data_IF_322132555090
#
_entry.id   IF_322132555090
#
_cell.length_a   1.000
_cell.length_b   1.000
_cell.length_c   1.000
_cell.angle_alpha   90.00
_cell.angle_beta   90.00
_cell.angle_gamma   90.00
#
_symmetry.space_group_name_H-M   'P 1'
#
loop_
_entity.id
_entity.type
_entity.pdbx_description
1 polymer ?
#
# COMPACT_ATOMS: atom_id res chain seq x y z
N UNK A 1 -19.96 -3.69 -30.25
CA UNK A 1 -21.00 -3.43 -29.90
C UNK A 1 -21.48 -3.89 -28.47
N UNK A 2 -21.59 -2.40 -27.79
CA UNK A 2 -22.61 -2.05 -26.90
C UNK A 2 -22.22 -0.94 -26.70
N UNK A 3 -23.81 -0.10 -26.84
CA UNK A 3 -24.09 1.36 -26.85
C UNK A 3 -23.68 2.21 -25.25
N UNK A 4 -23.39 3.76 -25.73
CA UNK A 4 -22.86 4.36 -24.86
C UNK A 4 -24.70 5.12 -24.54
N UNK A 5 -25.29 4.82 -23.70
CA UNK A 5 -26.46 5.37 -23.50
C UNK A 5 -26.31 7.13 -22.53
N UNK A 6 -26.27 8.48 -23.09
CA UNK A 6 -25.90 9.93 -22.47
C UNK A 6 -27.85 9.59 -21.54
N UNK A 7 -27.54 9.35 -20.49
CA UNK A 7 -28.23 10.24 -19.74
C UNK A 7 -28.46 11.31 -19.33
N UNK A 8 -29.43 12.71 -19.99
CA UNK A 8 -29.26 13.81 -19.44
C UNK A 8 -30.11 13.76 -18.29
N UNK A 9 -29.70 14.24 -16.93
CA UNK A 9 -30.60 14.55 -16.03
C UNK A 9 -29.94 16.43 -15.31
N UNK A 10 -31.05 17.21 -15.93
CA UNK A 10 -30.78 18.67 -15.59
C UNK A 10 -31.03 18.76 -14.00
N UNK A 11 -29.55 19.72 -13.91
CA UNK A 11 -29.37 20.29 -12.28
C UNK A 11 -29.21 21.76 -12.74
N UNK A 12 -30.15 22.20 -12.47
CA UNK A 12 -30.34 23.95 -11.90
C UNK A 12 -30.41 23.73 -10.51
N UNK A 13 -30.04 24.27 -9.78
CA UNK A 13 -30.17 25.32 -9.22
C UNK A 13 -29.11 26.19 -8.07
N UNK A 14 -28.16 27.20 -8.34
CA UNK A 14 -27.55 28.18 -7.94
C UNK A 14 -26.04 27.84 -6.67
N UNK A 15 -25.22 28.36 -7.49
CA UNK A 15 -24.16 28.92 -6.37
C UNK A 15 -24.31 30.35 -6.30
N UNK A 16 -23.85 30.15 -4.62
CA UNK A 16 -23.63 31.67 -4.26
C UNK A 16 -22.63 31.62 -3.37
N UNK A 17 -21.50 32.03 -3.64
CA UNK A 17 -20.15 31.97 -3.03
C UNK A 17 -19.67 33.30 -2.99
N UNK A 18 -20.07 34.64 -2.17
CA UNK A 18 -19.43 35.73 -2.06
C UNK A 18 -18.61 36.13 -1.16
N UNK A 19 -17.06 35.62 -1.44
CA UNK A 19 -16.10 35.82 -0.28
C UNK A 19 -15.67 37.73 -0.59
N UNK A 20 -15.99 38.45 -0.13
CA UNK A 20 -15.43 39.70 -0.29
C UNK A 20 -14.81 40.38 1.34
N UNK A 21 -13.99 40.69 1.72
CA UNK A 21 -13.48 40.54 2.97
C UNK A 21 -12.16 41.99 2.22
N UNK A 22 -12.51 42.91 2.17
CA UNK A 22 -11.27 44.32 2.98
C UNK A 22 -12.15 45.49 3.06
N UNK A 23 -11.59 45.54 4.03
CA UNK A 23 -11.89 47.19 4.60
C UNK A 23 -10.97 48.08 4.30
N UNK A 24 -11.42 49.48 4.37
CA UNK A 24 -10.64 50.62 4.88
C UNK A 24 -11.34 51.75 5.43
N UNK A 25 -11.60 51.94 6.38
CA UNK A 25 -12.70 53.33 6.69
C UNK A 25 -11.83 54.28 6.43
N UNK A 26 -12.14 55.31 6.31
CA UNK A 26 -11.95 56.72 6.33
C UNK A 26 -13.07 57.81 6.77
N UNK A 27 -12.80 58.52 7.89
CA UNK A 27 -13.82 59.37 8.32
C UNK A 27 -14.30 60.62 7.59
N UNK A 28 -15.38 60.85 8.07
CA UNK A 28 -15.86 62.55 7.91
C UNK A 28 -15.55 63.38 7.35
N UNK A 29 -15.87 64.66 6.48
CA UNK A 29 -16.26 66.02 6.57
C UNK A 29 -17.57 66.32 6.50
N UNK A 30 -17.96 67.56 7.19
CA UNK A 30 -18.75 68.49 7.14
C UNK A 30 -18.88 68.96 5.64
N UNK A 31 -19.83 69.51 4.98
CA UNK A 31 -20.60 71.09 4.99
C UNK A 31 -21.67 71.26 4.09
N UNK A 32 -22.77 71.58 4.71
CA UNK A 32 -23.48 72.49 4.25
C UNK A 32 -23.75 73.87 4.04
N UNK A 33 -23.93 74.85 3.17
CA UNK A 33 -25.24 75.11 3.22
C UNK A 33 -25.86 75.27 1.57
N UNK A 34 -27.16 75.48 2.14
CA UNK A 34 -28.17 76.11 1.26
C UNK A 34 -28.50 76.59 0.09
N UNK A 35 -29.73 75.90 -0.40
CA UNK A 35 -30.58 77.01 -1.10
C UNK A 35 -31.98 76.84 -1.33
N UNK A 36 -32.95 77.79 -1.28
CA UNK A 36 -34.51 77.75 -0.95
C UNK A 36 -35.35 77.24 -2.17
N UNK A 37 -36.08 76.54 -2.40
CA UNK A 37 -37.44 77.34 -3.16
C UNK A 37 -38.49 76.91 -2.29
N UNK A 38 -39.58 77.93 -1.80
CA UNK A 38 -40.81 77.38 -1.42
C UNK A 38 -41.95 76.24 -2.30
N UNK A 39 -42.58 76.27 -1.91
CA UNK A 39 -44.36 75.60 -2.43
C UNK A 39 -45.20 75.26 -1.54
N UNK A 40 -46.49 76.24 -1.13
CA UNK A 40 -47.48 75.79 -0.49
C UNK A 40 -48.16 74.26 -1.16
N UNK A 41 -49.50 73.64 0.00
CA UNK A 41 -50.52 73.78 -0.17
C UNK A 41 -51.05 72.57 1.16
N UNK A 42 -52.00 72.91 1.55
CA UNK A 42 -52.99 71.80 2.46
C UNK A 42 -53.28 70.58 2.18
N UNK A 43 -53.64 69.32 2.95
CA UNK A 43 -54.33 68.68 3.60
C UNK A 43 -54.26 67.88 3.63
N UNK A 44 -54.96 66.80 4.86
CA UNK A 44 -55.69 65.74 5.41
C UNK A 44 -54.87 64.52 4.90
N UNK A 45 -54.71 63.95 5.45
CA UNK A 45 -54.33 62.60 6.04
C UNK A 45 -54.34 61.56 7.43
N UNK A 46 -55.06 61.36 7.96
CA UNK A 46 -55.03 60.33 9.37
C UNK A 46 -53.72 59.47 8.88
N UNK A 47 -52.86 59.63 9.77
CA UNK A 47 -51.71 58.22 9.86
C UNK A 47 -52.03 57.32 10.04
N UNK A 48 -52.91 56.68 10.38
CA UNK A 48 -53.08 54.84 10.58
C UNK A 48 -51.51 54.89 10.49
N UNK A 49 -51.63 55.08 12.53
CA UNK A 49 -50.13 53.51 12.61
C UNK A 49 -50.03 52.31 12.06
N UNK A 50 -49.85 52.26 11.42
CA UNK A 50 -49.91 50.17 10.82
C UNK A 50 -48.60 50.12 11.10
N UNK A 51 -48.61 49.42 12.49
CA UNK A 51 -47.53 48.80 12.91
C UNK A 51 -47.15 47.78 11.55
N UNK A 52 -46.58 47.94 10.86
CA UNK A 52 -46.18 46.58 10.22
C UNK A 52 -45.11 45.63 10.72
N UNK A 53 -46.25 44.46 11.18
CA UNK A 53 -45.97 43.23 11.15
C UNK A 53 -44.56 42.93 10.86
N UNK A 54 -42.90 42.68 10.98
CA UNK A 54 -41.83 42.29 10.24
C UNK A 54 -42.36 40.90 10.65
N UNK A 55 -42.55 40.16 8.98
CA UNK A 55 -42.70 38.67 8.85
C UNK A 55 -41.41 38.09 9.65
N UNK A 56 -41.69 36.86 10.66
CA UNK A 56 -40.63 36.45 11.27
C UNK A 56 -40.59 34.55 10.55
N UNK A 57 -39.22 34.56 10.18
CA UNK A 57 -39.11 33.39 9.20
C UNK A 57 -38.27 32.59 10.10
N UNK A 58 -38.63 31.20 10.33
CA UNK A 58 -37.94 30.13 11.35
C UNK A 58 -37.44 28.92 10.00
N UNK A 59 -36.44 28.43 11.00
CA UNK A 59 -35.58 27.28 10.18
C UNK A 59 -35.39 26.15 11.35
N UNK A 60 -35.88 25.18 11.24
CA UNK A 60 -35.24 24.28 11.99
C UNK A 60 -33.75 23.59 11.49
N UNK A 61 -33.05 23.32 12.54
CA UNK A 61 -31.79 22.60 12.50
C UNK A 61 -31.36 21.35 13.16
N UNK A 62 -31.42 20.24 12.16
CA UNK A 62 -31.37 18.83 12.59
C UNK A 62 -30.32 18.69 12.33
N UNK A 63 -29.37 17.94 14.06
CA UNK A 63 -28.38 17.13 13.92
C UNK A 63 -28.22 15.40 13.62
N UNK A 64 -27.30 15.37 13.25
CA UNK A 64 -27.02 13.94 12.80
C UNK A 64 -25.86 13.63 13.13
N UNK A 65 -25.61 12.62 14.02
CA UNK A 65 -24.02 12.07 14.65
C UNK A 65 -22.78 11.51 13.48
N UNK A 66 -23.60 11.42 12.06
CA UNK A 66 -22.73 11.30 11.25
C UNK A 66 -21.48 10.06 11.37
N UNK A 67 -22.21 8.85 11.57
CA UNK A 67 -21.48 7.42 11.93
C UNK A 67 -20.74 7.73 13.64
N UNK A 68 -20.84 8.85 14.32
CA UNK A 68 -20.66 8.72 15.61
C UNK A 68 -22.63 8.33 16.60
N UNK A 69 -22.80 8.25 17.36
CA UNK A 69 -23.74 7.45 18.71
C UNK A 69 -23.88 8.83 19.07
N UNK A 70 -25.36 9.18 19.52
CA UNK A 70 -25.77 9.98 20.67
C UNK A 70 -27.29 10.60 20.27
N UNK A 71 -28.05 11.58 20.48
CA UNK A 71 -28.46 12.41 20.02
C UNK A 71 -28.52 13.55 20.60
N UNK A 72 -29.21 14.87 19.87
CA UNK A 72 -29.75 16.55 19.93
C UNK A 72 -30.77 16.51 19.72
N UNK A 73 -31.23 17.84 20.26
CA UNK A 73 -32.49 17.92 20.14
C UNK A 73 -32.32 19.37 18.66
N UNK A 74 -33.46 19.24 18.50
CA UNK A 74 -33.88 20.39 16.94
C UNK A 74 -33.14 21.49 17.64
N UNK A 75 -32.72 22.47 16.60
CA UNK A 75 -32.68 23.76 17.25
C UNK A 75 -33.71 24.75 16.24
N UNK A 76 -33.95 25.51 16.74
CA UNK A 76 -34.73 26.44 15.91
C UNK A 76 -34.16 28.06 15.71
N UNK A 77 -34.06 28.50 14.60
CA UNK A 77 -33.66 29.80 14.33
C UNK A 77 -34.83 30.56 14.00
N UNK A 78 -35.08 31.79 14.45
CA UNK A 78 -35.90 32.74 14.13
C UNK A 78 -35.09 34.20 13.56
N UNK A 79 -35.46 34.77 12.44
CA UNK A 79 -35.09 36.12 11.95
C UNK A 79 -35.15 37.01 13.24
N UNK A 80 -34.02 37.67 13.28
CA UNK A 80 -34.24 38.78 14.06
C UNK A 80 -33.47 38.10 15.62
N UNK A 81 -33.14 37.06 15.68
CA UNK A 81 -33.44 36.80 17.18
C UNK A 81 -31.78 36.47 16.95
N UNK A 82 -30.87 36.65 17.78
CA UNK A 82 -29.17 35.64 18.08
C UNK A 82 -29.05 34.62 18.53
N UNK A 83 -29.08 33.62 17.11
CA UNK A 83 -28.97 31.85 17.63
C UNK A 83 -27.52 31.35 17.48
N UNK A 84 -26.75 30.65 18.52
CA UNK A 84 -25.63 30.30 18.13
C UNK A 84 -25.95 28.49 18.42
N UNK A 85 -24.92 27.31 17.41
CA UNK A 85 -25.27 26.54 17.52
C UNK A 85 -24.80 25.96 19.37
N UNK A 86 -25.48 24.79 19.62
CA UNK A 86 -24.48 24.09 20.85
C UNK A 86 -23.55 23.07 20.49
N UNK A 87 -23.03 23.14 21.76
CA UNK A 87 -22.23 22.40 21.54
C UNK A 87 -22.38 20.52 21.20
N UNK A 88 -21.42 20.34 20.44
CA UNK A 88 -21.98 18.62 20.28
C UNK A 88 -21.40 18.03 21.37
N UNK A 89 -23.12 16.98 21.59
CA UNK A 89 -23.01 16.03 22.14
C UNK A 89 -22.70 14.24 22.19
N UNK A 90 -22.70 14.51 20.56
CA UNK A 90 -22.32 13.19 19.88
C UNK A 90 -21.37 12.60 20.48
N UNK A 91 -20.83 11.62 19.80
CA UNK A 91 -19.58 10.93 20.42
C UNK A 91 -18.95 9.83 19.16
N UNK A 92 -18.12 9.49 18.57
CA UNK A 92 -17.68 8.42 17.26
C UNK A 92 -16.20 7.75 17.91
N UNK A 93 -16.34 7.24 18.90
CA UNK A 93 -14.89 6.77 19.58
C UNK A 93 -13.86 7.43 20.02
N UNK A 94 -13.31 6.99 19.72
CA UNK A 94 -11.70 7.86 19.53
C UNK A 94 -11.88 9.21 18.57
N UNK A 95 -12.34 9.10 17.95
CA UNK A 95 -12.51 10.04 16.68
C UNK A 95 -12.76 11.98 17.38
N UNK A 96 -12.12 12.64 17.21
CA UNK A 96 -12.40 14.34 17.21
C UNK A 96 -13.31 15.10 16.92
N UNK A 97 -14.49 15.20 17.49
CA UNK A 97 -15.58 16.40 16.44
C UNK A 97 -14.69 17.51 15.89
N UNK A 98 -14.70 18.17 14.91
CA UNK A 98 -14.16 18.94 13.89
C UNK A 98 -15.45 20.54 13.75
N UNK A 99 -16.45 20.43 13.83
CA UNK A 99 -17.43 21.11 13.33
C UNK A 99 -18.72 20.30 12.77
N UNK A 100 -19.46 21.15 12.17
CA UNK A 100 -20.77 20.53 11.47
C UNK A 100 -20.43 20.81 9.72
N UNK A 101 -21.04 20.13 9.18
CA UNK A 101 -21.12 19.97 7.41
C UNK A 101 -22.47 19.82 7.51
N UNK A 102 -22.78 20.82 6.12
CA UNK A 102 -24.28 20.71 5.50
C UNK A 102 -24.46 19.60 4.75
N UNK A 103 -23.81 18.60 4.27
CA UNK A 103 -23.81 17.43 3.72
C UNK A 103 -22.75 15.97 4.76
N UNK A 104 -23.16 15.20 4.64
CA UNK A 104 -22.43 14.05 5.10
C UNK A 104 -20.80 14.02 5.02
N UNK A 105 -20.99 14.16 3.54
CA UNK A 105 -19.64 14.42 2.95
C UNK A 105 -18.42 15.59 2.37
N UNK A 106 -19.41 16.85 3.19
CA UNK A 106 -18.68 17.91 3.27
C UNK A 106 -17.47 18.11 3.92
N UNK A 107 -16.87 19.47 3.85
CA UNK A 107 -15.92 20.16 4.63
C UNK A 107 -16.66 20.47 5.97
N UNK A 108 -16.43 21.56 6.90
CA UNK A 108 -16.88 21.90 8.00
C UNK A 108 -17.37 23.14 7.74
N UNK A 109 -18.75 23.13 7.66
CA UNK A 109 -19.41 24.53 7.38
C UNK A 109 -19.65 25.23 8.67
N UNK A 110 -19.57 24.97 10.38
CA UNK A 110 -19.88 25.46 11.20
C UNK A 110 -19.25 24.99 12.35
N UNK A 111 -18.60 25.69 13.29
CA UNK A 111 -18.30 25.43 14.63
C UNK A 111 -19.18 25.35 15.77
N UNK A 112 -19.11 24.67 16.92
CA UNK A 112 -19.41 24.92 18.05
C UNK A 112 -19.68 25.83 18.48
N UNK A 113 -20.99 26.88 18.78
CA UNK A 113 -20.86 28.30 19.18
C UNK A 113 -21.25 29.50 18.32
N UNK A 114 -21.08 28.38 16.81
CA UNK A 114 -21.13 29.48 15.50
C UNK A 114 -22.73 29.91 15.17
N UNK A 115 -22.61 31.22 15.32
CA UNK A 115 -24.10 32.25 15.10
C UNK A 115 -24.25 31.77 13.85
N UNK A 116 -25.92 31.30 13.56
CA UNK A 116 -26.40 30.69 12.71
C UNK A 116 -27.57 31.52 12.34
N UNK A 117 -27.66 32.87 13.02
CA UNK A 117 -28.80 33.85 12.94
C UNK A 117 -28.93 34.03 11.22
N UNK A 118 -28.21 34.03 10.77
CA UNK A 118 -28.28 34.78 8.89
C UNK A 118 -29.08 33.38 8.30
N UNK A 119 -29.17 32.23 9.08
CA UNK A 119 -29.97 30.63 8.45
C UNK A 119 -31.46 30.79 8.16
N UNK A 120 -31.94 32.04 9.16
CA UNK A 120 -33.48 31.82 9.01
C UNK A 120 -33.63 33.63 8.16
N UNK A 121 -34.37 33.08 7.06
CA UNK A 121 -34.45 34.26 5.71
C UNK A 121 -36.07 33.86 5.01
N UNK A 122 -36.60 34.56 4.72
CA UNK A 122 -37.92 34.59 3.45
C UNK A 122 -37.56 33.53 2.83
N UNK A 123 -36.74 32.83 2.46
CA UNK A 123 -36.61 31.92 1.41
C UNK A 123 -36.03 30.53 1.81
N UNK A 124 -35.90 30.33 3.30
CA UNK A 124 -35.77 29.32 3.65
C UNK A 124 -37.21 29.11 4.91
N UNK A 125 -38.16 30.23 5.02
CA UNK A 125 -38.79 29.65 5.90
C UNK A 125 -39.66 28.37 5.92
N UNK A 126 -39.94 27.97 6.87
CA UNK A 126 -40.20 26.30 7.41
C UNK A 126 -39.31 24.94 6.70
N UNK A 127 -38.00 25.57 6.42
CA UNK A 127 -36.93 24.65 5.80
C UNK A 127 -36.42 23.72 7.29
N UNK A 128 -36.04 22.70 6.58
CA UNK A 128 -35.25 21.90 7.88
C UNK A 128 -33.92 21.64 7.36
N UNK A 129 -32.82 22.45 7.81
CA UNK A 129 -31.42 22.33 7.57
C UNK A 129 -31.03 21.34 8.76
N UNK A 130 -30.46 20.45 7.82
CA UNK A 130 -29.59 18.87 8.74
C UNK A 130 -28.05 19.65 8.42
N UNK A 131 -27.59 19.15 10.06
CA UNK A 131 -26.24 19.35 9.98
C UNK A 131 -25.61 18.39 11.06
N UNK A 132 -24.49 17.36 9.82
CA UNK A 132 -23.83 16.48 10.17
C UNK A 132 -22.33 16.47 11.09
N UNK A 133 -22.13 16.07 11.85
CA UNK A 133 -21.29 16.46 12.71
C UNK A 133 -20.13 15.53 12.12
N UNK A 134 -18.82 16.43 11.70
CA UNK A 134 -17.68 15.61 11.28
C UNK A 134 -16.67 15.54 12.41
N UNK A 135 -16.32 14.44 12.29
CA UNK A 135 -14.86 13.56 13.01
C UNK A 135 -13.67 13.70 12.51
N UNK A 136 -12.41 14.29 12.81
CA UNK A 136 -11.42 13.70 13.02
C UNK A 136 -11.00 12.36 13.57
N UNK A 137 -10.24 11.16 12.66
CA UNK A 137 -9.87 10.02 13.23
C UNK A 137 -8.46 10.75 13.81
N UNK A 138 -7.94 9.66 15.22
CA UNK A 138 -6.63 10.23 15.66
C UNK A 138 -5.36 8.92 14.34
N UNK A 139 -4.31 9.51 14.99
CA UNK A 139 -3.34 8.98 14.23
C UNK A 139 -2.97 7.58 14.87
N UNK A 140 -2.82 6.64 14.42
CA UNK A 140 -2.25 5.29 14.58
C UNK A 140 -1.08 5.30 15.99
N UNK A 141 -1.06 4.38 16.84
CA UNK A 141 0.28 4.54 18.09
C UNK A 141 0.93 3.88 17.12
N UNK A 142 2.05 4.26 16.73
CA UNK A 142 3.40 2.91 16.31
C UNK A 142 3.69 2.64 17.54
N UNK A 143 3.74 1.27 17.68
CA UNK A 143 4.14 0.21 18.79
C UNK A 143 5.82 -0.13 18.66
N UNK A 144 6.08 -0.11 17.63
CA UNK A 144 7.37 -1.39 17.60
C UNK A 144 8.20 -1.27 16.10
N UNK A 145 9.27 -0.82 15.67
CA UNK A 145 9.98 -1.47 14.69
C UNK A 145 10.99 -2.49 14.44
N UNK A 146 11.06 -2.82 13.88
CA UNK A 146 12.53 -4.53 14.07
C UNK A 146 12.30 -4.66 12.95
N UNK A 147 14.10 -4.62 12.94
CA UNK A 147 14.66 -5.40 12.06
C UNK A 147 15.33 -6.45 12.65
N UNK A 148 14.96 -7.80 11.48
CA UNK A 148 15.13 -9.05 12.62
C UNK A 148 16.50 -9.80 11.74
N UNK A 149 16.42 -9.50 10.14
CA UNK A 149 16.82 -9.20 9.14
C UNK A 149 17.44 -8.20 7.89
N UNK A 150 18.73 -8.20 7.43
CA UNK A 150 18.39 -6.91 6.36
C UNK A 150 17.57 -6.63 5.25
N UNK A 151 16.83 -7.62 5.09
CA UNK A 151 16.39 -7.19 4.07
C UNK A 151 14.85 -6.60 4.16
N UNK A 152 14.69 -6.53 5.24
CA UNK A 152 13.07 -5.65 5.56
C UNK A 152 13.03 -5.55 7.20
N UNK A 153 11.99 -4.61 7.60
CA UNK A 153 11.47 -4.19 8.63
C UNK A 153 10.14 -4.30 9.35
N UNK A 154 9.66 -5.21 10.38
CA UNK A 154 8.46 -5.79 10.27
C UNK A 154 8.32 -4.39 11.67
N UNK A 155 6.59 -3.76 11.09
CA UNK A 155 6.21 -2.74 12.01
C UNK A 155 4.86 -3.12 13.03
N UNK A 156 4.41 -2.88 14.25
CA UNK A 156 3.47 -2.84 14.45
C UNK A 156 2.61 -1.70 14.92
N UNK A 157 1.51 -1.38 14.90
CA UNK A 157 0.33 -0.13 15.16
C UNK A 157 -0.81 -0.73 15.74
N UNK A 158 -1.47 0.47 16.78
CA UNK A 158 -2.86 -0.01 17.08
C UNK A 158 -3.53 0.20 16.01
N UNK A 159 -5.16 -0.55 16.23
CA UNK A 159 -5.69 -0.13 15.35
C UNK A 159 -6.53 1.02 15.18
N UNK A 160 -6.69 1.84 14.24
CA UNK A 160 -7.90 3.28 14.70
C UNK A 160 -9.30 2.29 13.87
N UNK A 161 -10.36 2.61 14.84
CA UNK A 161 -11.46 2.19 14.40
C UNK A 161 -12.28 3.35 13.75
N UNK A 162 -13.02 2.80 12.36
CA UNK A 162 -13.40 3.64 11.29
C UNK A 162 -12.68 3.69 10.26
N UNK A 163 -11.15 3.34 10.14
CA UNK A 163 -10.16 3.39 9.52
C UNK A 163 -10.15 1.94 8.10
N UNK A 164 -10.44 2.69 7.14
CA UNK A 164 -10.32 2.42 6.03
C UNK A 164 -9.47 1.04 5.50
N UNK A 165 -7.96 2.20 6.16
CA UNK A 165 -6.74 1.45 5.71
C UNK A 165 -5.72 2.59 6.57
N UNK A 166 -4.52 1.91 5.77
CA UNK A 166 -3.27 2.87 6.37
C UNK A 166 -2.53 3.15 5.95
N UNK A 167 -1.73 3.97 5.60
CA UNK A 167 -0.52 4.35 4.85
C UNK A 167 0.37 4.63 5.83
N UNK A 168 1.76 4.02 5.38
CA UNK A 168 3.29 4.19 6.05
C UNK A 168 3.88 4.79 5.17
N UNK A 169 4.59 5.97 5.49
CA UNK A 169 5.66 6.39 5.27
C UNK A 169 7.18 6.08 6.02
N UNK A 170 8.20 5.74 5.30
CA UNK A 170 9.38 5.71 5.65
C UNK A 170 10.73 5.88 4.87
N UNK A 171 11.53 6.63 5.32
CA UNK A 171 12.89 7.10 4.88
C UNK A 171 13.96 7.32 5.39
N UNK A 172 15.20 7.89 5.09
CA UNK A 172 16.26 7.87 5.64
C UNK A 172 16.46 9.31 6.00
N UNK A 173 15.77 9.98 5.92
CA UNK A 173 15.40 11.54 6.07
C UNK A 173 14.36 11.76 7.12
N UNK A 174 14.66 12.05 8.54
CA UNK A 174 13.80 12.09 9.02
C UNK A 174 12.77 13.18 9.48
N UNK A 175 12.93 13.78 8.68
CA UNK A 175 12.20 14.81 7.84
C UNK A 175 10.96 14.85 6.43
N UNK A 176 11.56 13.25 6.35
CA UNK A 176 10.25 12.83 5.22
C UNK A 176 10.43 13.77 3.35
N UNK A 177 11.53 14.23 3.38
CA UNK A 177 12.08 15.40 2.53
C UNK A 177 12.13 15.09 1.20
N UNK A 178 13.09 13.49 1.16
CA UNK A 178 14.05 12.70 0.24
C UNK A 178 13.60 11.39 0.58
N UNK A 179 14.29 10.57 0.24
CA UNK A 179 13.89 8.96 -0.16
C UNK A 179 12.66 8.77 0.68
N UNK A 180 11.54 8.90 0.63
CA UNK A 180 10.65 8.40 1.11
C UNK A 180 9.48 7.70 0.32
N UNK A 181 9.58 6.40 0.96
CA UNK A 181 8.74 5.04 0.50
C UNK A 181 7.56 5.20 1.18
N UNK A 182 6.71 4.54 0.56
CA UNK A 182 5.34 4.46 0.75
C UNK A 182 4.76 2.74 1.17
N UNK A 183 4.39 2.41 2.36
CA UNK A 183 3.80 1.42 1.73
C UNK A 183 2.08 1.00 2.89
N UNK A 184 1.52 0.19 2.61
CA UNK A 184 0.11 0.86 3.04
C UNK A 184 -0.47 -0.97 3.68
N UNK A 185 -1.60 -0.74 4.80
CA UNK A 185 -1.84 -1.93 5.85
C UNK A 185 -3.70 -2.05 5.65
N UNK A 186 -4.09 -3.18 5.48
CA UNK A 186 -5.60 -2.80 5.47
C UNK A 186 -6.30 -2.48 6.50
N UNK A 187 -7.64 -2.28 6.81
CA UNK A 187 -8.43 -1.71 7.91
C UNK A 187 -8.57 -2.51 8.98
N UNK A 188 -7.55 -3.95 9.21
CA UNK A 188 -7.66 -5.12 9.99
C UNK A 188 -6.12 -5.29 10.61
N UNK A 189 -5.55 -4.72 9.95
CA UNK A 189 -4.10 -4.96 10.18
C UNK A 189 -3.57 -4.60 11.39
N UNK A 190 -2.79 -4.77 12.17
CA UNK A 190 -2.05 -3.96 12.98
C UNK A 190 -0.70 -4.42 13.08
N UNK A 191 -0.21 -4.74 12.20
CA UNK A 191 1.59 -4.90 11.51
C UNK A 191 1.24 -4.52 10.17
N UNK A 192 2.90 -4.21 9.71
CA UNK A 192 3.08 -3.95 8.45
C UNK A 192 4.32 -4.39 7.93
N UNK A 193 5.13 -4.80 6.77
CA UNK A 193 6.08 -5.23 6.69
C UNK A 193 7.12 -4.40 5.74
N UNK A 194 8.35 -3.79 5.97
CA UNK A 194 8.69 -2.29 4.97
C UNK A 194 9.78 -3.22 4.47
N UNK A 195 9.76 -3.65 2.87
CA UNK A 195 10.31 -4.39 2.08
C UNK A 195 11.40 -3.86 1.46
N UNK A 196 11.33 -2.29 1.16
CA UNK A 196 12.59 -1.52 0.30
C UNK A 196 12.94 -0.88 0.94
N UNK A 197 14.18 -1.58 2.37
CA UNK A 197 15.30 -1.20 2.85
C UNK A 197 16.74 -1.56 2.65
N UNK A 198 17.61 -0.27 3.12
CA UNK A 198 18.71 -0.64 2.22
C UNK A 198 19.43 -1.01 3.61
N UNK A 199 20.31 -2.22 3.60
CA UNK A 199 21.20 -2.41 4.69
C UNK A 199 22.00 -1.89 5.52
N UNK A 200 22.04 -1.92 6.82
CA UNK A 200 22.85 -0.79 7.78
C UNK A 200 22.08 0.51 7.32
N UNK A 201 21.08 0.91 6.94
CA UNK A 201 20.66 2.00 7.15
C UNK A 201 19.75 2.37 8.57
N UNK A 202 19.75 3.79 8.69
CA UNK A 202 18.43 4.39 9.68
C UNK A 202 17.55 4.98 9.21
N UNK A 203 16.40 4.17 9.68
CA UNK A 203 14.83 4.55 8.95
C UNK A 203 14.05 5.64 10.13
N UNK A 204 13.38 6.33 9.24
CA UNK A 204 12.60 6.97 10.25
C UNK A 204 11.21 6.53 9.85
N UNK A 205 10.27 6.21 10.59
CA UNK A 205 9.05 5.54 10.10
C UNK A 205 7.61 6.55 11.06
N UNK A 206 6.68 6.48 9.78
CA UNK A 206 5.65 7.51 10.53
C UNK A 206 4.14 6.59 9.79
N UNK A 207 3.18 6.27 10.10
CA UNK A 207 1.54 6.02 9.98
C UNK A 207 0.56 6.79 10.38
N UNK A 208 -0.42 7.40 9.23
CA UNK A 208 -1.80 7.46 9.64
C UNK A 208 -2.56 6.32 9.06
N UNK A 209 -3.78 6.61 9.49
CA UNK A 209 -5.19 5.84 9.00
C UNK A 209 -5.69 6.78 7.80
N UNK A 210 -6.45 5.68 7.07
CA UNK A 210 -6.92 7.08 6.16
C UNK A 210 -8.58 6.14 6.08
N UNK A 211 -9.69 6.92 5.49
CA UNK A 211 -11.14 6.32 5.07
C UNK A 211 -11.20 6.54 3.70
N UNK A 212 -11.45 5.71 3.21
CA UNK A 212 -12.09 5.64 1.76
C UNK A 212 -13.59 6.62 1.48
N UNK A 213 -13.80 7.35 0.83
CA UNK A 213 -14.98 7.96 0.10
C UNK A 213 -14.88 7.21 -1.75
N UNK A 214 -15.84 6.73 -2.31
CA UNK A 214 -15.98 6.67 -3.39
C UNK A 214 -14.97 5.69 -3.98
N UNK A 215 -14.03 6.07 -4.95
CA UNK A 215 -12.56 5.41 -4.99
C UNK A 215 -11.73 5.82 -4.70
N UNK A 216 -11.46 7.33 -3.47
CA UNK A 216 -10.11 8.01 -3.28
C UNK A 216 -9.91 7.96 -1.81
N UNK A 217 -8.86 8.41 -1.36
CA UNK A 217 -8.58 8.49 -0.39
C UNK A 217 -8.78 9.67 0.28
N UNK A 218 -9.74 10.05 0.65
CA UNK A 218 -10.40 11.77 0.84
C UNK A 218 -9.95 11.60 2.24
N UNK A 219 -9.96 10.94 3.22
CA UNK A 219 -9.44 11.61 4.59
C UNK A 219 -8.42 11.01 5.80
N UNK A 220 -7.37 11.58 5.36
CA UNK A 220 -6.06 10.72 6.51
C UNK A 220 -6.05 11.86 7.88
N UNK A 221 -6.16 10.69 8.79
CA UNK A 221 -5.63 11.07 10.29
C UNK A 221 -4.41 12.06 10.27
N UNK A 222 -3.93 12.58 11.23
CA UNK A 222 -2.53 13.30 11.16
C UNK A 222 -1.44 11.97 11.44
N UNK A 223 -0.60 12.35 10.86
CA UNK A 223 0.75 11.49 10.85
C UNK A 223 1.26 10.83 12.52
N UNK A 224 1.75 9.76 12.89
CA UNK A 224 1.82 9.17 14.25
C UNK A 224 3.07 9.71 14.49
N UNK A 225 3.66 9.91 15.85
CA UNK A 225 4.97 10.33 16.29
C UNK A 225 5.44 9.64 15.44
N UNK A 226 7.24 9.96 15.22
CA UNK A 226 7.94 9.08 14.35
C UNK A 226 8.79 8.34 15.36
N UNK A 227 9.03 6.62 14.55
CA UNK A 227 9.52 5.88 15.29
C UNK A 227 11.02 5.54 14.15
N UNK A 228 12.09 4.94 14.74
CA UNK A 228 13.16 4.99 13.92
C UNK A 228 13.91 3.12 14.71
N UNK A 229 14.53 2.96 13.48
CA UNK A 229 15.35 1.66 12.94
C UNK A 229 16.12 1.30 12.71
N UNK A 230 17.60 0.42 12.59
CA UNK A 230 18.68 0.81 12.21
C UNK A 230 18.03 -0.99 11.43
N UNK A 231 18.61 -0.53 9.94
CA UNK A 231 18.31 -2.10 9.24
C UNK A 231 19.47 -2.98 10.03
N UNK A 232 19.76 -3.93 10.00
CA UNK A 232 20.65 -5.10 10.09
C UNK A 232 21.54 -5.53 9.03
N UNK A 233 22.99 -5.51 9.22
CA UNK A 233 23.98 -5.31 8.18
C UNK A 233 23.94 -7.16 7.78
N UNK A 234 23.84 -6.87 6.04
CA UNK A 234 24.17 -8.09 5.41
C UNK A 234 24.12 -7.39 3.63
N UNK A 235 24.27 -8.64 3.14
CA UNK A 235 24.00 -8.43 1.77
C UNK A 235 22.92 -8.99 1.00
N UNK A 236 22.16 -8.09 0.34
CA UNK A 236 20.69 -8.08 -0.60
C UNK A 236 20.68 -7.01 -1.86
N UNK A 237 19.88 -7.62 -2.86
CA UNK A 237 20.12 -6.83 -3.95
C UNK A 237 20.07 -5.64 -3.65
N UNK A 238 19.56 -4.88 -2.53
CA UNK A 238 19.19 -3.77 -2.36
C UNK A 238 20.69 -2.75 -2.13
N UNK A 239 21.69 -3.20 -1.77
CA UNK A 239 23.36 -2.75 -1.74
C UNK A 239 24.21 -4.11 -2.44
N UNK A 240 24.10 -4.92 -3.40
CA UNK A 240 24.58 -5.52 -4.09
C UNK A 240 24.68 -4.52 -5.56
N UNK A 241 25.97 -4.76 -6.50
CA UNK A 241 26.72 -3.95 -7.33
C UNK A 241 25.95 -4.70 -8.82
N UNK A 242 24.78 -5.90 -7.89
CA UNK A 242 24.32 -6.64 -9.40
C UNK A 242 23.77 -6.10 -10.30
N UNK A 243 23.64 -6.33 -11.72
CA UNK A 243 22.80 -6.06 -12.68
C UNK A 243 21.21 -7.06 -12.88
N UNK A 244 21.81 -8.24 -12.97
CA UNK A 244 21.05 -9.37 -12.66
C UNK A 244 20.97 -10.10 -10.92
N UNK A 245 19.35 -10.49 -10.80
CA UNK A 245 19.57 -11.71 -9.41
C UNK A 245 18.00 -11.68 -8.80
N UNK A 246 18.03 -12.60 -8.38
CA UNK A 246 16.70 -13.39 -7.67
C UNK A 246 17.28 -13.15 -6.02
N UNK A 247 16.13 -12.85 -5.67
CA UNK A 247 16.49 -13.62 -3.48
C UNK A 247 15.11 -13.60 -2.78
N UNK A 248 15.04 -14.44 -2.19
CA UNK A 248 13.71 -15.05 -1.33
C UNK A 248 14.59 -15.75 -0.06
N UNK A 249 12.96 -15.64 0.98
CA UNK A 249 13.64 -16.84 1.87
C UNK A 249 12.92 -18.22 1.74
N UNK A 250 13.69 -18.91 1.21
CA UNK A 250 13.67 -20.44 0.92
C UNK A 250 13.18 -21.39 1.85
N UNK A 251 11.96 -22.32 1.82
CA UNK A 251 12.08 -23.77 2.75
C UNK A 251 11.61 -24.72 1.66
N UNK A 252 12.80 -25.71 1.74
CA UNK A 252 12.50 -26.92 1.15
C UNK A 252 12.45 -28.41 2.17
N UNK A 253 10.76 -29.05 1.28
CA UNK A 253 10.57 -30.26 1.80
C UNK A 253 10.50 -31.06 0.69
N UNK A 254 10.14 -32.21 1.03
CA UNK A 254 9.86 -33.45 -0.39
C UNK A 254 10.12 -34.98 0.25
N UNK A 255 9.96 -36.11 -0.49
CA UNK A 255 10.10 -36.95 -0.31
C UNK A 255 10.69 -38.15 -1.35
N UNK A 256 11.19 -38.89 -1.40
CA UNK A 256 11.69 -39.60 -2.75
C UNK A 256 13.17 -39.63 -2.69
N UNK A 257 13.70 -39.97 -4.20
CA UNK A 257 14.83 -40.10 -4.30
C UNK A 257 15.63 -38.07 -4.96
N UNK A 258 14.78 -37.35 -4.89
CA UNK A 258 15.53 -36.03 -5.67
C UNK A 258 14.76 -35.29 -5.23
N UNK A 259 14.37 -33.51 -4.83
CA UNK A 259 13.89 -32.62 -4.98
C UNK A 259 14.61 -31.63 -4.71
N UNK A 260 13.93 -30.34 -5.17
CA UNK A 260 14.88 -28.96 -5.22
C UNK A 260 13.92 -27.73 -5.62
N UNK A 261 14.71 -26.31 -4.82
CA UNK A 261 13.93 -25.13 -4.89
C UNK A 261 15.20 -24.40 -5.19
N UNK A 262 15.04 -23.31 -6.44
CA UNK A 262 16.44 -22.97 -7.20
C UNK A 262 15.94 -21.34 -7.31
N UNK A 263 16.82 -20.50 -7.73
CA UNK A 263 16.92 -19.13 -7.89
C UNK A 263 17.21 -19.39 -9.27
N UNK A 264 16.65 -18.61 -10.38
CA UNK A 264 17.58 -18.60 -11.80
C UNK A 264 17.47 -17.48 -12.68
N UNK A 265 18.90 -17.32 -13.35
CA UNK A 265 19.03 -16.46 -13.86
C UNK A 265 19.32 -16.97 -15.55
N UNK A 266 18.44 -16.82 -16.01
CA UNK A 266 18.63 -17.57 -17.48
C UNK A 266 18.41 -16.43 -18.75
N UNK A 267 18.57 -16.69 -20.26
CA UNK A 267 18.34 -17.30 -20.96
C UNK A 267 17.76 -17.87 -22.05
N UNK A 268 17.03 -17.74 -23.22
CA UNK A 268 17.30 -19.06 -23.81
C UNK A 268 17.95 -19.70 -24.60
N UNK A 269 19.33 -19.75 -23.98
CA UNK A 269 20.76 -20.55 -24.58
C UNK A 269 21.20 -20.74 -23.55
N UNK A 270 21.46 -20.07 -22.29
CA UNK A 270 22.27 -20.19 -21.18
C UNK A 270 21.41 -20.16 -19.66
N UNK A 271 21.84 -20.95 -18.63
CA UNK A 271 21.40 -20.37 -17.41
C UNK A 271 22.41 -20.91 -16.28
N UNK A 272 21.84 -20.05 -15.30
CA UNK A 272 22.63 -20.61 -14.25
C UNK A 272 21.54 -20.55 -12.80
N UNK A 273 21.53 -21.30 -11.78
CA UNK A 273 20.33 -21.78 -11.07
C UNK A 273 21.36 -21.73 -9.97
N UNK A 274 20.74 -21.85 -8.76
CA UNK A 274 21.25 -21.35 -7.36
C UNK A 274 20.20 -21.79 -6.09
N UNK A 275 20.34 -23.09 -5.53
CA UNK A 275 19.45 -23.04 -4.67
C UNK A 275 19.87 -24.12 -3.64
N UNK A 276 18.59 -25.42 -3.31
CA UNK A 276 18.53 -26.09 -2.47
C UNK A 276 17.99 -27.27 -3.20
N UNK A 277 19.36 -28.13 -2.61
CA UNK A 277 18.89 -29.91 -3.86
C UNK A 277 19.24 -31.01 -3.18
N UNK A 278 18.26 -31.60 -2.96
CA UNK A 278 18.54 -32.85 -2.27
C UNK A 278 18.35 -34.36 -2.96
N UNK A 279 19.64 -34.61 -3.09
CA UNK A 279 19.09 -35.89 -4.49
C UNK A 279 19.82 -36.99 -3.77
N UNK A 280 19.88 -38.68 -4.07
CA UNK A 280 20.44 -39.38 -3.77
C UNK A 280 21.33 -39.57 -4.55
N UNK A 281 21.16 -39.51 -5.60
CA UNK A 281 22.10 -39.99 -7.34
C UNK A 281 23.29 -38.61 -6.71
N UNK A 282 23.27 -37.74 -6.10
CA UNK A 282 24.48 -36.84 -6.25
C UNK A 282 25.32 -37.26 -5.95
N UNK A 283 26.64 -36.60 -6.43
CA UNK A 283 28.15 -37.71 -6.08
C UNK A 283 28.38 -37.05 -4.64
N UNK A 284 29.24 -38.81 -4.42
CA UNK A 284 29.74 -39.05 -3.17
C UNK A 284 30.95 -37.43 -2.53
N UNK A 285 30.66 -36.38 -1.60
CA UNK A 285 29.92 -36.77 -0.50
C UNK A 285 28.46 -36.38 -0.18
N UNK A 286 27.71 -35.95 -1.12
CA UNK A 286 26.54 -35.11 -1.19
C UNK A 286 25.24 -36.07 -1.30
N UNK A 287 25.38 -37.16 -1.61
CA UNK A 287 24.09 -38.24 -1.76
C UNK A 287 23.58 -38.38 -0.64
N UNK A 288 22.07 -37.74 -0.67
CA UNK A 288 21.19 -38.10 0.27
C UNK A 288 20.89 -36.93 1.14
N UNK A 289 21.86 -35.55 0.80
CA UNK A 289 22.18 -34.41 1.75
C UNK A 289 21.70 -33.30 1.04
N UNK A 290 20.91 -32.14 1.55
CA UNK A 290 20.35 -31.12 1.22
C UNK A 290 21.54 -29.55 0.90
N UNK A 291 21.70 -29.96 -0.01
CA UNK A 291 22.92 -29.01 -0.53
C UNK A 291 22.36 -27.87 -0.90
N UNK A 292 23.54 -26.30 -0.93
CA UNK A 292 23.68 -26.25 -1.66
C UNK A 292 24.32 -26.10 -2.85
N UNK A 293 23.85 -25.80 -4.49
CA UNK A 293 24.04 -25.89 -5.61
C UNK A 293 24.06 -24.72 -6.57
N UNK A 294 25.11 -24.56 -7.21
CA UNK A 294 25.24 -23.79 -8.14
C UNK A 294 25.43 -24.82 -9.30
N UNK A 295 24.07 -24.66 -10.45
CA UNK A 295 24.01 -24.88 -11.21
C UNK A 295 24.51 -24.46 -12.45
N UNK A 296 25.49 -24.60 -13.82
CA UNK A 296 26.16 -23.61 -14.51
C UNK A 296 25.81 -24.20 -15.91
N UNK A 297 24.46 -23.88 -16.89
CA UNK A 297 24.39 -24.18 -18.01
C UNK A 297 24.85 -23.54 -18.90
N UNK A 298 25.83 -24.23 -19.85
CA UNK A 298 26.60 -23.18 -21.07
C UNK A 298 25.65 -23.19 -22.39
N UNK A 299 24.90 -24.48 -22.42
CA UNK A 299 23.96 -24.66 -23.45
C UNK A 299 22.93 -25.95 -23.05
N UNK A 300 21.96 -25.77 -23.96
CA UNK A 300 20.91 -27.12 -23.57
C UNK A 300 21.77 -28.60 -24.50
N UNK A 301 22.77 -28.53 -24.60
CA UNK A 301 23.34 -29.43 -25.25
C UNK A 301 23.36 -30.67 -23.96
N UNK A 302 23.41 -31.46 -24.41
CA UNK A 302 24.32 -32.96 -23.58
C UNK A 302 25.45 -32.40 -22.93
N UNK A 303 25.78 -32.52 -21.70
CA UNK A 303 27.17 -32.29 -20.74
C UNK A 303 27.42 -30.79 -20.69
N UNK A 304 26.67 -30.25 -20.80
CA UNK A 304 27.13 -28.46 -20.98
C UNK A 304 26.77 -27.94 -19.44
N UNK A 305 26.36 -28.64 -18.65
CA UNK A 305 25.98 -28.04 -17.56
C UNK A 305 27.45 -28.49 -16.29
N UNK A 306 27.33 -27.34 -15.23
CA UNK A 306 28.64 -27.81 -14.56
C UNK A 306 27.84 -27.38 -13.05
N UNK A 307 28.44 -28.58 -11.82
CA UNK A 307 27.76 -28.06 -10.94
C UNK A 307 28.86 -28.09 -9.98
N UNK A 308 28.36 -26.69 -8.96
CA UNK A 308 29.48 -26.77 -8.21
C UNK A 308 29.22 -26.40 -6.54
N UNK A 309 29.09 -26.69 -5.41
CA UNK A 309 28.21 -27.08 -4.06
C UNK A 309 29.31 -25.90 -2.93
N UNK A 310 28.61 -24.38 -3.64
CA UNK A 310 29.41 -23.34 -2.68
C UNK A 310 30.00 -23.46 -1.05
N UNK A 311 30.82 -23.75 -1.16
CA UNK A 311 31.41 -23.71 0.50
C UNK A 311 30.47 -25.02 1.56
N UNK A 312 30.32 -25.93 0.36
CA UNK A 312 29.91 -27.36 1.11
C UNK A 312 28.59 -26.96 1.95
N UNK A 313 27.98 -26.04 1.75
CA UNK A 313 27.18 -25.63 2.31
C UNK A 313 26.02 -26.81 2.61
N UNK A 314 25.20 -27.31 4.29
CA UNK A 314 23.93 -28.24 3.86
C UNK A 314 23.26 -27.02 4.92
N UNK A 315 21.54 -27.42 4.02
CA UNK A 315 20.78 -26.93 4.75
C UNK A 315 19.87 -27.92 5.66
N UNK A 316 19.30 -27.22 6.73
CA UNK A 316 18.41 -28.42 7.53
C UNK A 316 17.10 -28.78 6.53
N UNK A 317 16.29 -29.50 6.73
CA UNK A 317 14.80 -29.67 5.71
C UNK A 317 14.04 -28.98 6.61
N UNK A 318 13.07 -28.48 6.24
CA UNK A 318 11.89 -27.91 6.91
C UNK A 318 12.28 -25.97 7.41
N UNK A 319 13.38 -25.69 7.07
CA UNK A 319 13.62 -24.44 7.78
C UNK A 319 14.00 -23.38 6.57
N UNK A 320 13.33 -22.26 6.98
CA UNK A 320 13.95 -20.96 5.89
C UNK A 320 15.40 -20.51 5.84
N UNK A 321 16.21 -20.39 4.91
CA UNK A 321 16.95 -19.55 4.39
C UNK A 321 16.85 -18.56 3.52
N UNK A 322 17.68 -17.44 4.06
CA UNK A 322 17.23 -16.02 2.84
C UNK A 322 18.69 -16.58 2.10
N UNK A 323 18.28 -16.74 0.33
CA UNK A 323 19.25 -17.34 -0.53
C UNK A 323 18.91 -16.04 -1.38
N UNK A 324 19.75 -15.72 -2.23
CA UNK A 324 20.00 -15.06 -3.38
C UNK A 324 21.34 -15.46 -4.53
N UNK A 325 20.89 -14.63 -5.46
CA UNK A 325 22.12 -15.35 -6.82
C UNK A 325 21.92 -13.60 -7.16
N UNK A 326 22.99 -13.29 -7.98
CA UNK A 326 23.21 -12.09 -8.37
C UNK A 326 24.22 -11.96 -9.58
N UNK A 327 24.17 -11.23 -10.87
CA UNK A 327 25.01 -11.28 -11.80
C UNK A 327 25.28 -10.31 -12.16
N UNK A 328 26.65 -10.24 -12.56
CA UNK A 328 27.00 -8.78 -13.63
C UNK A 328 26.87 -8.44 -15.08
N UNK A 329 26.72 -7.26 -15.80
CA UNK A 329 26.53 -7.33 -17.34
C UNK A 329 27.83 -8.11 -17.96
N UNK A 330 28.53 -8.86 -17.35
CA UNK A 330 29.26 -9.71 -18.16
C UNK A 330 28.89 -11.17 -17.63
N UNK A 331 27.92 -11.26 -17.24
CA UNK A 331 27.89 -12.74 -16.50
C UNK A 331 28.38 -13.34 -15.42
N UNK A 332 29.27 -12.56 -14.61
CA UNK A 332 29.75 -13.21 -13.42
C UNK A 332 28.89 -12.78 -12.56
N UNK A 333 28.71 -13.90 -11.31
CA UNK A 333 28.24 -13.89 -10.21
C UNK A 333 28.73 -14.24 -9.14
N UNK A 334 27.89 -13.72 -8.01
CA UNK A 334 27.87 -14.37 -6.61
C UNK A 334 25.75 -14.57 -6.15
N UNK A 335 26.46 -16.27 -4.92
CA UNK A 335 25.53 -16.44 -4.50
C UNK A 335 25.91 -16.77 -2.53
N UNK A 336 24.43 -16.43 -2.35
CA UNK A 336 24.30 -16.08 -0.85
C UNK A 336 23.64 -16.98 -0.01
N UNK A 337 23.55 -17.26 1.26
CA UNK A 337 22.89 -18.14 1.97
C UNK A 337 22.69 -17.34 3.72
N UNK A 338 21.63 -16.76 3.85
CA UNK A 338 21.43 -15.92 5.22
C UNK A 338 22.49 -14.33 4.94
N UNK A 339 22.37 -13.93 3.56
CA UNK A 339 22.94 -12.36 3.56
C UNK A 339 24.33 -12.30 3.60
N UNK A 340 24.94 -14.22 3.62
CA UNK A 340 26.12 -13.85 3.44
C UNK A 340 26.81 -14.74 2.13
N UNK A 341 27.70 -14.37 1.53
CA UNK A 341 28.22 -14.96 0.49
C UNK A 341 29.01 -16.24 0.68
N UNK A 342 28.69 -17.30 -0.19
CA UNK A 342 29.23 -18.52 0.16
C UNK A 342 29.81 -18.62 -1.41
N UNK A 343 29.59 -18.59 -2.38
CA UNK A 343 30.30 -19.16 -3.72
C UNK A 343 30.34 -17.60 -5.29
N UNK A 344 30.76 -18.21 -5.83
CA UNK A 344 30.77 -17.14 -7.20
C UNK A 344 30.99 -18.32 -8.30
N UNK A 345 29.93 -17.28 -9.56
CA UNK A 345 30.64 -18.59 -10.86
C UNK A 345 30.88 -17.31 -12.13
N UNK A 346 30.87 -17.79 -12.85
CA UNK A 346 30.92 -17.31 -14.43
C UNK A 346 30.61 -17.71 -15.36
N UNK A 347 29.17 -17.24 -16.03
CA UNK A 347 28.85 -17.39 -17.46
C UNK A 347 28.59 -16.41 -17.98
N UNK A 348 29.56 -16.54 -19.38
CA UNK A 348 29.53 -15.44 -20.12
C UNK A 348 28.60 -15.88 -21.21
N UNK A 349 27.72 -16.87 -21.76
CA UNK A 349 26.57 -17.08 -22.12
C UNK A 349 25.31 -16.07 -22.25
N UNK A 350 25.57 -15.68 -20.74
CA UNK A 350 24.11 -14.99 -20.06
C UNK A 350 24.33 -13.53 -20.97
N UNK A 351 25.47 -13.23 -21.64
CA UNK A 351 25.50 -11.60 -22.37
C UNK A 351 24.72 -12.13 -24.20
N UNK A 352 24.75 -13.05 -23.85
CA UNK A 352 23.91 -13.47 -25.79
C UNK A 352 22.45 -13.72 -25.80
N UNK A 353 21.83 -12.91 -24.98
CA UNK A 353 20.11 -12.96 -25.35
C UNK A 353 19.42 -11.91 -23.71
N UNK A 354 18.19 -11.91 -24.11
CA UNK A 354 17.53 -11.20 -23.00
C UNK A 354 17.25 -12.33 -21.70
N UNK A 355 17.62 -11.69 -20.44
CA UNK A 355 17.46 -12.20 -19.39
C UNK A 355 16.18 -12.39 -18.90
N UNK A 356 15.63 -13.65 -18.28
CA UNK A 356 14.42 -14.17 -17.77
C UNK A 356 15.16 -14.55 -16.05
N UNK A 357 14.55 -13.93 -15.07
CA UNK A 357 14.44 -14.23 -14.11
C UNK A 357 13.07 -15.11 -13.12
N UNK A 358 13.67 -16.25 -12.55
CA UNK A 358 12.35 -17.10 -12.03
C UNK A 358 12.62 -17.76 -10.83
N UNK A 359 11.82 -18.57 -10.12
CA UNK A 359 12.03 -19.25 -8.74
C UNK A 359 11.44 -20.75 -9.27
N UNK A 360 11.76 -21.74 -9.24
CA UNK A 360 11.44 -23.06 -9.58
C UNK A 360 11.32 -23.88 -8.62
N UNK A 361 10.40 -25.03 -8.43
CA UNK A 361 10.69 -26.14 -8.03
C UNK A 361 10.58 -27.53 -8.92
N UNK A 362 11.65 -28.65 -8.36
CA UNK A 362 11.41 -29.48 -9.06
C UNK A 362 11.95 -30.77 -8.84
N UNK A 363 11.66 -32.06 -9.15
CA UNK A 363 11.26 -33.46 -8.59
C UNK A 363 12.56 -34.02 -9.56
N UNK A 364 13.42 -35.11 -9.04
CA UNK A 364 14.63 -36.46 -9.78
C UNK A 364 13.45 -37.06 -10.87
N UNK A 365 12.67 -38.19 -9.90
CA UNK A 365 12.21 -39.33 -10.46
C UNK A 365 10.32 -39.32 -10.51
N UNK A 366 9.78 -39.71 -11.40
CA UNK A 366 8.26 -40.04 -11.01
C UNK A 366 8.16 -40.31 -9.74
N UNK A 367 6.82 -39.83 -9.07
CA UNK A 367 6.49 -39.84 -7.93
C UNK A 367 7.08 -39.09 -6.86
N UNK A 368 8.54 -38.55 -7.11
CA UNK A 368 9.24 -38.10 -5.81
C UNK A 368 7.95 -36.73 -5.37
N UNK A 369 8.71 -36.29 -4.43
CA UNK A 369 7.37 -35.44 -3.53
C UNK A 369 8.04 -33.65 -3.74
N UNK A 370 7.88 -33.10 -3.57
CA UNK A 370 8.35 -30.98 -3.77
C UNK A 370 7.32 -30.62 -2.92
N UNK A 371 8.06 -30.00 -2.04
CA UNK A 371 7.19 -29.00 -1.20
C UNK A 371 8.07 -27.91 -1.07
N UNK A 372 7.76 -26.73 -2.35
CA UNK A 372 9.19 -25.64 -2.19
C UNK A 372 7.95 -24.71 -1.94
N UNK A 373 8.47 -23.28 -0.88
CA UNK A 373 7.96 -22.28 -0.30
C UNK A 373 8.95 -21.00 -0.79
N UNK A 374 8.65 -20.25 -1.19
CA UNK A 374 9.63 -19.04 -1.50
C UNK A 374 8.42 -17.98 -0.85
N UNK A 375 9.62 -16.99 0.10
CA UNK A 375 8.52 -15.61 0.40
C UNK A 375 9.29 -14.54 0.13
N UNK A 376 8.97 -13.45 0.40
CA UNK A 376 9.64 -12.23 0.50
C UNK A 376 10.55 -12.39 -0.95
N UNK A 377 10.08 -12.72 -2.57
CA UNK A 377 10.77 -12.88 -3.42
C UNK A 377 10.84 -11.60 -4.11
N UNK A 378 12.35 -10.91 -4.23
CA UNK A 378 12.48 -10.15 -5.04
C UNK A 378 13.32 -10.78 -6.17
N UNK A 379 13.49 -9.38 -7.15
CA UNK A 379 14.30 -9.74 -8.72
C UNK A 379 14.69 -8.10 -8.95
N UNK A 380 16.01 -8.03 -9.73
CA UNK A 380 16.17 -7.17 -10.64
C UNK A 380 16.32 -7.48 -12.29
N UNK A 381 16.64 -6.56 -12.47
CA UNK A 381 16.84 -6.52 -14.23
C UNK A 381 17.78 -5.47 -14.35
N UNK A 382 18.17 -5.49 -15.60
CA UNK A 382 19.31 -3.87 -15.93
C UNK A 382 18.03 -3.24 -16.43
N UNK A 383 18.79 -1.73 -15.94
CA UNK A 383 18.43 -0.53 -15.96
C UNK A 383 16.56 -0.72 -14.72
N UNK A 384 16.55 -1.59 -14.08
CA UNK A 384 15.63 -1.19 -12.91
C UNK A 384 15.61 -1.23 -11.81
N UNK A 385 15.01 -0.70 -11.36
CA UNK A 385 14.86 -0.99 -10.01
C UNK A 385 14.34 -2.01 -9.42
N UNK A 386 14.17 -2.54 -8.26
CA UNK A 386 13.86 -3.90 -7.34
C UNK A 386 12.62 -4.14 -7.29
N UNK A 387 12.14 -5.37 -7.88
CA UNK A 387 10.71 -5.78 -8.12
C UNK A 387 10.85 -6.72 -6.93
N UNK A 388 9.12 -6.77 -6.39
CA UNK A 388 9.11 -7.65 -4.64
C UNK A 388 7.73 -7.87 -5.48
N UNK A 389 7.55 -9.23 -5.35
CA UNK A 389 5.89 -10.02 -5.78
C UNK A 389 5.41 -9.71 -4.82
N UNK A 390 3.82 -9.63 -5.33
CA UNK A 390 3.12 -9.05 -4.23
C UNK A 390 2.73 -7.56 -3.73
N UNK A 391 3.87 -6.76 -4.31
CA UNK A 391 4.03 -5.41 -4.15
C UNK A 391 4.33 -4.73 -5.22
N UNK A 392 5.52 -4.67 -5.64
CA UNK A 392 5.32 -3.62 -6.83
C UNK A 392 4.72 -4.13 -8.07
N UNK A 393 4.51 -6.04 -8.38
CA UNK A 393 4.42 -6.94 -8.94
C UNK A 393 2.95 -7.49 -8.69
N UNK A 394 2.12 -7.78 -8.95
CA UNK A 394 0.85 -8.36 -8.71
C UNK A 394 1.21 -10.19 -9.13
N UNK A 395 1.32 -10.82 -8.30
CA UNK A 395 1.45 -12.22 -8.15
C UNK A 395 0.69 -12.85 -9.54
N UNK A 396 -0.69 -11.89 -10.09
CA UNK A 396 -1.19 -12.09 -10.98
C UNK A 396 -0.66 -12.27 -12.21
N UNK A 397 0.49 -10.87 -12.23
CA UNK A 397 0.93 -10.98 -13.39
C UNK A 397 2.46 -11.27 -14.04
N UNK A 398 2.78 -12.50 -13.17
CA UNK A 398 4.25 -13.57 -13.06
C UNK A 398 3.13 -14.55 -14.25
N UNK A 399 4.17 -14.68 -15.08
CA UNK A 399 3.96 -15.87 -15.94
C UNK A 399 4.65 -17.32 -15.38
N UNK A 400 3.47 -18.04 -15.56
CA UNK A 400 3.50 -19.55 -14.92
C UNK A 400 3.93 -20.91 -16.13
N UNK A 401 4.55 -21.33 -15.69
CA UNK A 401 5.36 -22.46 -16.43
C UNK A 401 5.22 -23.95 -15.75
N UNK A 402 4.26 -24.26 -15.61
CA UNK A 402 3.84 -25.73 -15.47
C UNK A 402 4.37 -26.92 -16.27
N UNK A 403 5.89 -27.30 -16.13
CA UNK A 403 5.98 -28.63 -16.74
C UNK A 403 5.98 -30.27 -16.74
N UNK A 404 5.83 -30.01 -15.33
CA UNK A 404 5.34 -31.45 -14.25
C UNK A 404 4.00 -31.26 -13.86
N UNK A 405 3.29 -32.46 -14.56
CA UNK A 405 1.51 -32.35 -14.25
C UNK A 405 1.20 -32.14 -13.16
N UNK A 406 2.22 -32.86 -12.37
CA UNK A 406 2.25 -33.38 -11.17
C UNK A 406 2.23 -32.09 -9.88
N UNK A 407 3.16 -31.16 -10.41
CA UNK A 407 3.40 -29.97 -9.40
C UNK A 407 2.15 -28.76 -9.27
N UNK A 408 1.96 -27.84 -8.38
CA UNK A 408 0.46 -26.90 -8.44
C UNK A 408 1.48 -25.39 -8.00
N UNK A 409 1.19 -24.67 -7.65
CA UNK A 409 1.29 -23.29 -7.36
C UNK A 409 0.67 -22.81 -6.46
N UNK A 410 0.88 -22.43 -5.19
CA UNK A 410 -0.21 -21.38 -4.44
C UNK A 410 0.20 -19.93 -4.39
N UNK A 411 -0.39 -18.83 -3.64
CA UNK A 411 0.15 -17.52 -3.55
C UNK A 411 -0.65 -17.39 -2.16
N UNK A 412 0.25 -17.17 -1.21
CA UNK A 412 -0.18 -16.51 -0.09
C UNK A 412 -0.16 -15.19 0.45
N UNK A 413 -0.93 -14.32 0.16
CA UNK A 413 -1.05 -12.93 0.07
C UNK A 413 -0.63 -12.55 1.48
N UNK A 414 -1.22 -13.06 2.72
CA UNK A 414 -0.97 -12.72 3.83
C UNK A 414 0.79 -12.27 4.48
N UNK A 415 1.08 -14.23 3.90
CA UNK A 415 2.74 -13.93 4.35
C UNK A 415 3.74 -13.71 3.42
N UNK A 416 3.45 -13.36 2.19
CA UNK A 416 4.07 -13.05 0.90
C UNK A 416 4.78 -14.19 0.57
N UNK A 417 3.92 -15.66 0.20
CA UNK A 417 4.66 -16.59 0.15
C UNK A 417 4.06 -17.44 -0.88
N UNK A 418 5.15 -17.52 -2.02
CA UNK A 418 4.46 -18.33 -3.38
C UNK A 418 4.69 -20.28 -2.63
N UNK A 419 4.16 -20.76 -2.97
CA UNK A 419 4.17 -22.11 -2.44
C UNK A 419 4.61 -23.05 -3.79
N UNK A 420 5.18 -24.05 -4.55
CA UNK A 420 5.26 -25.19 -5.33
C UNK A 420 5.55 -26.37 -4.68
N UNK A 421 4.45 -26.82 -5.11
CA UNK A 421 4.45 -28.44 -4.46
C UNK A 421 3.76 -29.63 -5.27
N UNK A 422 3.81 -30.80 -4.59
CA UNK A 422 2.98 -31.63 -5.75
C UNK A 422 4.34 -33.43 -5.89
N UNK A 423 3.84 -33.91 -6.67
CA UNK A 423 4.63 -35.46 -6.66
C UNK A 423 4.76 -35.21 -8.31
N UNK A 424 6.14 -35.79 -8.50
CA UNK A 424 5.86 -35.58 -10.19
C UNK A 424 5.37 -36.60 -10.48
N UNK A 425 4.84 -36.13 -11.69
CA UNK A 425 3.85 -37.12 -12.50
C UNK A 425 4.22 -37.45 -14.17
N UNK A 426 4.57 -38.41 -14.75
CA UNK A 426 4.77 -38.97 -16.06
C UNK A 426 6.38 -38.46 -16.80
N UNK A 427 7.00 -38.79 -15.70
CA UNK A 427 8.72 -38.77 -16.10
C UNK A 427 8.93 -39.92 -16.26
N UNK A 428 9.83 -39.77 -17.54
CA UNK A 428 9.86 -40.73 -17.91
C UNK A 428 11.68 -40.53 -18.51
N UNK A 429 12.70 -41.32 -16.56
CA UNK A 429 14.08 -41.13 -17.04
C UNK A 429 14.21 -40.02 -15.70
N UNK A 430 15.45 -40.11 -15.33
CA UNK A 430 15.88 -38.91 -14.98
C UNK A 430 15.96 -37.35 -14.85
N UNK A 431 16.27 -36.61 -14.01
CA UNK A 431 15.56 -35.07 -14.15
C UNK A 431 16.47 -34.25 -15.06
N UNK A 432 17.81 -34.62 -14.84
CA UNK A 432 19.05 -34.82 -16.01
C UNK A 432 19.09 -35.11 -17.43
N UNK A 433 18.02 -35.62 -17.40
CA UNK A 433 17.64 -36.28 -18.75
C UNK A 433 16.21 -35.57 -19.29
N UNK A 434 15.54 -35.60 -18.70
CA UNK A 434 14.18 -35.29 -19.10
C UNK A 434 14.04 -33.73 -18.54
N UNK A 435 14.76 -32.68 -18.86
CA UNK A 435 14.68 -31.30 -17.92
C UNK A 435 12.94 -30.59 -18.33
N UNK A 436 12.61 -31.16 -19.47
CA UNK A 436 11.56 -30.28 -19.96
C UNK A 436 10.15 -31.05 -19.09
N UNK A 437 10.10 -32.11 -18.65
CA UNK A 437 8.95 -32.48 -17.69
C UNK A 437 9.19 -32.53 -16.20
N UNK A 438 10.65 -31.83 -15.40
CA UNK A 438 10.43 -32.03 -14.27
C UNK A 438 9.89 -30.86 -13.13
N UNK A 439 9.60 -29.43 -13.62
CA UNK A 439 9.41 -28.54 -13.22
C UNK A 439 8.26 -27.81 -13.20
N UNK A 440 7.53 -26.85 -12.02
CA UNK A 440 6.92 -25.69 -12.05
C UNK A 440 8.06 -24.65 -12.13
N UNK A 441 7.32 -23.16 -12.94
CA UNK A 441 8.73 -21.92 -12.94
C UNK A 441 7.47 -20.92 -12.83
N UNK A 442 7.98 -20.37 -12.00
CA UNK A 442 7.38 -18.62 -11.67
C UNK A 442 8.12 -17.53 -12.03
N UNK A 443 8.11 -17.12 -13.61
CA UNK A 443 8.71 -15.89 -14.10
C UNK A 443 8.68 -14.86 -12.59
N UNK A 444 10.06 -14.47 -12.52
CA UNK A 444 9.34 -12.81 -11.50
C UNK A 444 10.21 -11.52 -12.25
N UNK A 445 10.65 -12.26 -13.34
CA UNK A 445 11.29 -10.95 -14.65
C UNK A 445 11.09 -11.64 -16.15
#
# INVERSE_FOLDING_TARGET
>A
MSMKRKLQLGYAVLVFALVLMFGAQTAYASQDPSDAWTGNTENSGETENTETEIPVYKVTIRFKANGGKGSMNDLVVESGKVTTLPKNTFTNGNCKFTGWSLDDEEEVAYKNGADVSQLATSYNDGELITLYANWKMPAPKLKKAVSKTPSYVDITFGKVKNASGYRIEYSTNKKFKKNVMTATAGKNDTSARLMEVVPNKKYYIRIRSFKKRYDDEVWSSDWSKVLSVKVKNGKTLMNTKAVYGVEADVKLNGSGSGYHAKLVIGTPYSAVSFGMQYDVGAANPYGSRNMALIENVASNDPGCQQYVRPGDFEFQRNKFYHLMITADAKGNGDVYVDYRKIGSFSQPNLTKGSIYLWIEASGRLNGDGVDAEFANIRSKASGSGINVIGNTQDYKDCRHDQTNAGLKCKYYKKTNTVRLYGNIKNLHGDWDSAYNGVSYVLHVR
#
